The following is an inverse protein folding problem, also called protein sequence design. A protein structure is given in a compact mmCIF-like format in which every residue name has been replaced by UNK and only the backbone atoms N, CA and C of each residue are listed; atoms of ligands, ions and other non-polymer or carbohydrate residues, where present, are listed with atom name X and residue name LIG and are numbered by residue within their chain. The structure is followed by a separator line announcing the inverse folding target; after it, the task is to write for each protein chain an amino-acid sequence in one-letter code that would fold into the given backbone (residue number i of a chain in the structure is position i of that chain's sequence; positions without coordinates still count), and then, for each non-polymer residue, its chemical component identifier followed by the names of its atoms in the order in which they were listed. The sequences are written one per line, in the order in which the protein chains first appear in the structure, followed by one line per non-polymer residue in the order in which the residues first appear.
data_IF_312517725169
#
_entry.id   IF_312517725169
#
_cell.length_a   1.000
_cell.length_b   1.000
_cell.length_c   1.000
_cell.angle_alpha   90.00
_cell.angle_beta   90.00
_cell.angle_gamma   90.00
#
_symmetry.space_group_name_H-M   'P 1'
#
loop_
_entity.id
_entity.type
_entity.pdbx_description
1 polymer ?
#
# COMPACT_ATOMS: atom_id res chain seq x y z
N UNK A 1 -21.61 5.42 -2.63
CA UNK A 1 -19.54 5.08 -3.18
C UNK A 1 -19.20 5.76 -1.78
N UNK A 2 -18.47 4.87 -1.31
CA UNK A 2 -17.33 5.26 -0.79
C UNK A 2 -15.79 6.00 -0.73
N UNK A 3 -15.67 6.87 -0.83
CA UNK A 3 -14.46 7.94 -1.17
C UNK A 3 -13.37 7.53 -0.78
N UNK A 4 -11.64 6.76 -0.56
CA UNK A 4 -10.56 7.38 -0.27
C UNK A 4 -10.85 8.62 0.41
N UNK A 5 -10.07 8.61 1.52
CA UNK A 5 -9.57 9.70 2.59
C UNK A 5 -8.57 9.94 3.05
N UNK A 6 -7.94 11.35 2.96
CA UNK A 6 -6.69 11.74 3.57
C UNK A 6 -7.17 12.10 4.86
N UNK A 7 -6.48 11.75 5.96
CA UNK A 7 -6.66 12.44 7.48
C UNK A 7 -5.97 14.03 7.03
N UNK A 8 -6.32 14.77 7.33
CA UNK A 8 -5.50 16.17 7.62
C UNK A 8 -5.91 16.71 9.20
N UNK A 9 -4.70 16.73 9.83
CA UNK A 9 -4.85 16.80 11.26
C UNK A 9 -6.31 16.05 11.75
N UNK A 10 -6.74 15.27 11.68
CA UNK A 10 -7.23 13.98 12.44
C UNK A 10 -8.50 14.24 11.79
N UNK A 11 -9.05 15.15 10.24
CA UNK A 11 -10.06 15.81 9.92
C UNK A 11 -10.12 14.39 8.53
N UNK A 12 -11.04 14.01 8.72
CA UNK A 12 -11.26 12.63 6.97
C UNK A 12 -11.61 14.01 5.54
N UNK A 13 -10.33 14.53 4.94
CA UNK A 13 -11.27 15.26 3.69
C UNK A 13 -10.74 13.61 2.87
N UNK A 14 -11.99 13.82 1.82
CA UNK A 14 -12.58 12.88 0.79
C UNK A 14 -11.51 13.51 -0.55
N UNK A 15 -10.97 12.26 -1.24
CA UNK A 15 -11.06 12.37 -2.31
C UNK A 15 -11.39 11.25 -3.42
N UNK A 16 -11.64 12.26 -4.64
CA UNK A 16 -12.16 11.56 -6.01
C UNK A 16 -11.51 10.74 -6.67
N UNK A 17 -11.65 9.91 -7.43
CA UNK A 17 -11.14 8.86 -8.26
C UNK A 17 -10.23 9.73 -9.16
N UNK A 18 -10.33 10.95 -9.86
CA UNK A 18 -9.28 12.28 -10.17
C UNK A 18 -8.72 12.39 -9.39
N UNK A 19 -8.55 12.33 -7.89
CA UNK A 19 -7.21 12.52 -7.43
C UNK A 19 -7.77 14.01 -7.03
N UNK A 20 -9.31 14.74 -6.59
CA UNK A 20 -9.24 16.03 -5.99
C UNK A 20 -9.71 15.72 -4.68
N UNK A 21 -9.62 16.81 -4.18
CA UNK A 21 -9.54 16.75 -2.93
C UNK A 21 -10.81 17.92 -2.36
N UNK A 22 -11.85 17.45 -1.35
CA UNK A 22 -12.99 18.20 -1.40
C UNK A 22 -12.39 19.18 -0.37
N UNK A 23 -12.88 20.30 -1.28
CA UNK A 23 -12.68 21.85 -0.44
C UNK A 23 -13.81 21.96 0.96
N UNK A 24 -14.98 21.43 0.78
CA UNK A 24 -15.37 21.59 1.95
C UNK A 24 -15.06 21.17 3.15
N UNK A 25 -14.75 19.53 2.83
CA UNK A 25 -14.34 18.84 3.57
C UNK A 25 -12.66 19.73 4.65
N UNK A 26 -12.00 20.17 4.06
CA UNK A 26 -11.14 21.30 3.59
C UNK A 26 -11.84 22.19 4.99
N UNK A 27 -11.97 23.04 4.31
CA UNK A 27 -12.96 24.21 5.04
C UNK A 27 -13.54 23.76 6.28
N UNK A 28 -14.52 22.49 6.56
CA UNK A 28 -15.08 21.98 7.69
C UNK A 28 -13.38 21.79 8.94
N UNK A 29 -12.85 21.63 8.22
CA UNK A 29 -11.21 21.38 9.07
C UNK A 29 -10.28 22.49 9.66
N UNK A 30 -10.72 23.82 8.93
CA UNK A 30 -9.81 24.91 9.12
C UNK A 30 -10.67 25.51 9.90
N UNK A 31 -12.11 25.92 9.66
CA UNK A 31 -13.14 25.89 10.80
C UNK A 31 -12.82 25.45 12.17
N UNK A 32 -13.13 23.74 12.32
CA UNK A 32 -13.25 23.20 13.30
C UNK A 32 -11.74 23.92 14.33
N UNK A 33 -10.50 24.09 14.20
CA UNK A 33 -9.05 24.36 14.21
C UNK A 33 -8.96 25.83 14.25
N UNK A 34 -9.93 27.12 14.33
CA UNK A 34 -9.90 27.97 14.44
C UNK A 34 -9.07 29.13 13.31
N UNK A 35 -8.87 28.75 11.98
CA UNK A 35 -7.92 29.03 11.38
C UNK A 35 -8.71 29.16 10.06
N UNK A 36 -10.45 29.17 9.68
CA UNK A 36 -10.84 29.84 8.83
C UNK A 36 -12.41 30.42 9.59
N UNK A 37 -13.19 31.17 8.62
CA UNK A 37 -14.27 31.76 9.06
C UNK A 37 -15.43 31.25 8.47
N UNK A 38 -16.90 30.69 8.87
CA UNK A 38 -18.25 30.61 7.95
C UNK A 38 -18.38 31.23 6.68
N UNK A 39 -17.74 32.33 6.36
CA UNK A 39 -17.58 33.57 5.40
C UNK A 39 -16.46 32.85 4.17
N UNK A 40 -15.63 32.07 4.54
CA UNK A 40 -14.02 32.02 3.87
C UNK A 40 -14.72 30.49 2.59
N UNK A 41 -15.74 30.50 2.32
CA UNK A 41 -16.49 29.02 2.02
C UNK A 41 -15.86 28.50 0.26
N UNK A 42 -15.48 27.43 -0.26
CA UNK A 42 -14.81 27.43 -1.28
C UNK A 42 -15.85 27.87 -2.56
N UNK A 43 -17.02 27.87 -2.23
CA UNK A 43 -18.11 28.30 -3.40
C UNK A 43 -17.52 30.24 -3.47
N UNK A 44 -16.93 30.83 -2.74
CA UNK A 44 -16.29 31.95 -2.78
C UNK A 44 -15.49 32.28 -3.66
N UNK A 45 -14.37 31.03 -3.42
CA UNK A 45 -12.62 30.58 -3.41
C UNK A 45 -12.69 30.67 -5.21
N UNK A 46 -13.86 29.91 -5.45
CA UNK A 46 -13.51 29.60 -6.96
C UNK A 46 -14.58 30.44 -7.85
N UNK A 47 -15.05 31.46 -7.63
CA UNK A 47 -15.46 32.62 -8.46
C UNK A 47 -14.14 34.01 -8.36
N UNK A 48 -13.52 34.13 -7.43
CA UNK A 48 -12.27 34.75 -8.10
C UNK A 48 -11.39 34.28 -9.58
N UNK A 49 -11.48 35.53 -10.01
CA UNK A 49 -11.20 35.83 -11.57
C UNK A 49 -9.49 35.22 -11.66
N UNK A 50 -8.61 35.52 -10.01
CA UNK A 50 -6.98 34.69 -10.35
C UNK A 50 -7.26 33.36 -10.22
N UNK A 51 -8.49 32.31 -9.36
CA UNK A 51 -8.48 31.32 -8.58
C UNK A 51 -8.67 30.65 -10.34
N UNK A 52 -9.96 30.74 -11.00
CA UNK A 52 -10.09 30.32 -12.16
C UNK A 52 -8.85 30.12 -13.20
N UNK A 53 -8.21 31.42 -13.60
CA UNK A 53 -7.21 31.28 -14.31
C UNK A 53 -5.95 30.30 -13.83
N UNK A 54 -5.83 30.26 -12.48
CA UNK A 54 -5.02 29.53 -12.00
C UNK A 54 -5.47 27.27 -12.23
N UNK A 55 -6.98 27.40 -11.98
CA UNK A 55 -7.41 26.14 -12.54
C UNK A 55 -7.25 25.59 -13.48
N UNK A 56 -7.60 26.98 -14.51
CA UNK A 56 -7.78 26.43 -16.26
C UNK A 56 -6.21 25.99 -16.41
N UNK A 57 -5.03 26.39 -15.89
CA UNK A 57 -3.86 26.58 -16.27
C UNK A 57 -3.37 24.73 -15.69
N UNK A 58 -3.84 25.01 -14.18
CA UNK A 58 -3.86 23.29 -13.76
C UNK A 58 -4.61 22.23 -14.43
N UNK A 59 -5.65 22.51 -15.14
CA UNK A 59 -5.74 21.64 -16.25
C UNK A 59 -5.51 21.81 -17.19
N UNK A 60 -4.95 22.48 -18.40
CA UNK A 60 -3.91 21.85 -18.86
C UNK A 60 -2.75 21.47 -18.75
N UNK A 61 -2.38 21.72 -17.54
CA UNK A 61 -0.81 20.98 -17.32
C UNK A 61 -0.70 19.87 -16.92
N UNK A 62 -1.94 19.05 -16.33
CA UNK A 62 -2.48 18.10 -16.08
C UNK A 62 -3.05 16.89 -16.87
N UNK A 63 -3.86 17.84 -18.03
CA UNK A 63 -4.57 17.26 -18.54
C UNK A 63 -5.99 16.37 -17.79
N UNK A 64 -6.26 16.91 -16.59
CA UNK A 64 -6.99 16.12 -15.55
C UNK A 64 -7.96 17.46 -15.91
N UNK A 65 -9.04 17.57 -14.99
CA UNK A 65 -10.03 19.23 -15.01
C UNK A 65 -9.91 19.27 -13.33
N UNK A 66 -9.02 20.36 -13.27
CA UNK A 66 -8.24 20.68 -11.92
C UNK A 66 -9.49 20.82 -11.05
N UNK A 67 -10.52 21.54 -10.99
CA UNK A 67 -11.65 21.63 -10.42
C UNK A 67 -13.27 20.76 -10.60
N UNK A 68 -14.28 20.52 -9.81
CA UNK A 68 -15.47 20.08 -10.16
C UNK A 68 -16.06 20.42 -8.77
N UNK A 69 -17.82 20.76 -9.01
CA UNK A 69 -18.43 21.28 -8.42
C UNK A 69 -19.72 20.45 -8.68
N UNK A 70 -19.65 20.02 -7.43
CA UNK A 70 -21.41 19.42 -7.26
C UNK A 70 -22.32 19.63 -6.68
N UNK A 71 -23.43 19.64 -6.50
CA UNK A 71 -24.49 19.63 -6.18
C UNK A 71 -25.88 19.16 -5.58
N UNK A 72 -25.67 19.30 -4.70
CA UNK A 72 -26.42 18.32 -3.72
C UNK A 72 -25.69 16.85 -3.84
N UNK A 73 -26.80 15.91 -2.72
CA UNK A 73 -26.38 14.61 -2.30
C UNK A 73 -24.90 14.56 -1.50
N UNK A 74 -24.81 13.22 -1.24
CA UNK A 74 -23.39 12.86 -0.26
C UNK A 74 -22.02 13.38 -0.71
N UNK A 75 -22.05 13.79 -2.13
CA UNK A 75 -20.62 14.38 -2.95
C UNK A 75 -20.69 16.00 -3.19
N UNK A 76 -21.81 16.14 -2.50
CA UNK A 76 -21.91 18.04 -3.04
C UNK A 76 -20.53 18.63 -2.24
N UNK A 77 -19.98 19.26 -2.82
CA UNK A 77 -18.88 20.47 -2.78
C UNK A 77 -18.33 20.93 -4.19
N UNK A 78 -17.06 21.80 -3.91
CA UNK A 78 -16.25 21.69 -4.66
C UNK A 78 -15.12 20.60 -4.48
N UNK A 79 -14.55 20.26 -5.14
CA UNK A 79 -13.67 19.64 -5.20
C UNK A 79 -12.67 19.75 -6.03
N UNK A 80 -10.81 20.23 -5.78
CA UNK A 80 -10.13 20.28 -6.51
C UNK A 80 -8.77 19.77 -6.48
N UNK A 81 -8.15 19.50 -7.28
CA UNK A 81 -6.81 18.78 -7.12
C UNK A 81 -5.85 19.31 -6.33
N UNK A 82 -4.52 18.66 -6.25
CA UNK A 82 -4.11 18.82 -5.01
C UNK A 82 -2.98 20.26 -5.10
N UNK A 83 -2.64 20.82 -6.01
CA UNK A 83 -2.28 22.36 -5.84
C UNK A 83 -3.59 23.37 -5.63
N UNK A 84 -4.97 22.99 -6.41
CA UNK A 84 -5.53 24.21 -5.95
C UNK A 84 -5.86 23.96 -4.03
N UNK A 85 -6.56 22.84 -3.76
CA UNK A 85 -6.66 22.51 -2.19
C UNK A 85 -5.31 23.45 -1.79
N UNK A 86 -4.04 23.27 -2.32
CA UNK A 86 -3.15 23.78 -1.28
C UNK A 86 -3.43 25.61 -1.46
N UNK A 87 -3.90 26.18 -2.47
CA UNK A 87 -3.89 27.55 -2.88
C UNK A 87 -5.21 27.83 -2.22
N UNK A 88 -6.29 27.19 -2.07
CA UNK A 88 -7.31 27.18 -0.95
C UNK A 88 -7.02 27.10 0.92
N UNK A 89 -6.36 26.23 0.89
CA UNK A 89 -5.54 26.59 1.96
C UNK A 89 -4.84 27.68 2.34
N UNK A 90 -4.29 28.32 1.55
CA UNK A 90 -3.24 29.62 1.73
C UNK A 90 -4.43 30.52 1.76
N UNK A 91 -5.54 30.46 0.70
CA UNK A 91 -6.42 31.58 1.22
C UNK A 91 -7.14 31.84 2.49
N UNK A 92 -7.03 30.61 3.15
CA UNK A 92 -7.60 30.56 4.65
C UNK A 92 -6.83 31.02 5.34
N UNK A 93 -5.93 30.56 5.79
CA UNK A 93 -4.41 31.50 6.98
C UNK A 93 -2.86 30.42 6.18
N UNK A 94 -1.71 31.23 6.17
CA UNK A 94 -0.67 30.61 5.93
C UNK A 94 -0.23 29.33 6.96
N UNK A 95 -1.28 29.68 8.41
CA UNK A 95 -0.67 28.36 9.12
C UNK A 95 -1.56 26.82 8.70
N UNK A 96 -2.47 27.37 8.13
CA UNK A 96 -3.34 26.04 7.32
C UNK A 96 -2.55 25.49 6.02
N UNK A 97 -2.23 26.21 5.40
CA UNK A 97 -1.26 26.12 3.95
C UNK A 97 -0.09 25.27 4.54
N UNK A 98 0.42 25.97 5.68
CA UNK A 98 1.84 25.06 5.54
C UNK A 98 1.64 23.56 6.61
N UNK A 99 0.49 22.97 6.94
CA UNK A 99 -0.38 21.97 7.35
C UNK A 99 -0.45 21.05 6.12
N UNK A 100 -1.18 21.71 5.30
CA UNK A 100 -2.28 21.03 4.17
C UNK A 100 -0.70 20.52 3.57
N UNK A 101 0.40 21.01 3.03
CA UNK A 101 1.17 21.16 2.41
C UNK A 101 2.25 19.88 3.42
N UNK A 102 2.60 20.07 4.41
CA UNK A 102 3.19 18.68 5.42
C UNK A 102 2.64 17.89 5.32
N UNK A 103 1.14 17.48 5.09
CA UNK A 103 0.51 16.70 5.18
C UNK A 103 0.18 15.76 3.68
N UNK A 104 0.21 16.46 2.71
CA UNK A 104 0.60 16.19 1.55
C UNK A 104 2.07 15.63 1.19
N UNK A 105 2.79 15.92 1.46
CA UNK A 105 4.19 15.69 1.47
C UNK A 105 4.51 14.32 2.18
N UNK A 106 3.56 14.45 3.47
CA UNK A 106 4.18 13.18 4.20
C UNK A 106 3.08 12.32 4.07
N UNK A 107 2.34 12.42 3.26
CA UNK A 107 1.33 11.07 2.39
C UNK A 107 2.07 10.21 1.62
N UNK A 108 2.89 11.40 0.66
CA UNK A 108 3.53 11.11 -0.45
C UNK A 108 5.05 10.66 -0.31
N UNK A 109 5.44 10.89 1.51
CA UNK A 109 6.73 9.92 1.66
C UNK A 109 6.38 8.87 2.19
N UNK A 110 5.45 8.71 2.94
CA UNK A 110 5.18 7.37 3.51
C UNK A 110 4.66 6.15 2.80
N UNK A 111 4.23 6.62 1.23
CA UNK A 111 3.85 5.75 -0.20
C UNK A 111 5.11 5.27 -0.28
N UNK A 112 6.07 5.69 -0.27
CA UNK A 112 7.49 5.60 -0.72
C UNK A 112 8.37 5.04 0.27
N UNK A 113 7.89 4.98 1.76
CA UNK A 113 8.53 4.08 3.01
C UNK A 113 7.45 2.98 2.73
N UNK A 114 6.54 2.87 2.59
CA UNK A 114 5.62 1.60 2.64
C UNK A 114 6.13 0.85 1.34
N UNK A 115 6.39 1.27 0.07
CA UNK A 115 6.89 0.56 -1.11
C UNK A 115 8.38 0.07 -0.37
N UNK A 116 9.10 0.24 0.31
CA UNK A 116 10.40 -0.19 0.53
C UNK A 116 10.24 -1.21 1.31
N UNK A 117 9.82 -0.92 2.10
CA UNK A 117 8.87 -2.10 3.02
C UNK A 117 8.21 -3.64 2.34
N UNK A 118 7.89 -3.20 1.75
CA UNK A 118 6.94 -4.19 0.75
C UNK A 118 7.94 -4.81 0.08
N UNK A 119 9.31 -4.77 -0.72
CA UNK A 119 10.02 -4.97 -1.67
C UNK A 119 10.87 -5.81 -0.35
N UNK A 120 11.22 -5.19 0.42
CA UNK A 120 11.96 -5.92 1.40
C UNK A 120 11.33 -7.12 2.07
N UNK A 121 10.04 -7.20 2.29
CA UNK A 121 8.95 -8.57 2.54
C UNK A 121 9.29 -9.61 1.38
N UNK A 122 8.83 -9.21 0.01
CA UNK A 122 8.99 -9.44 -1.04
C UNK A 122 10.50 -10.73 -1.39
N UNK A 123 11.53 -9.77 -1.10
CA UNK A 123 12.84 -10.19 -0.75
C UNK A 123 12.87 -11.62 -0.11
N UNK A 124 12.07 -11.68 1.13
CA UNK A 124 12.61 -12.39 2.53
C UNK A 124 11.62 -13.41 2.06
N UNK A 125 10.21 -13.24 1.70
CA UNK A 125 9.47 -14.31 1.11
C UNK A 125 10.03 -15.00 -0.32
N UNK A 126 10.84 -14.76 -1.20
CA UNK A 126 11.46 -14.92 -1.83
C UNK A 126 12.76 -16.14 -1.68
N UNK A 127 13.85 -15.60 -0.59
CA UNK A 127 14.40 -16.29 -0.17
C UNK A 127 13.98 -17.47 0.49
N UNK A 128 12.94 -17.30 1.36
CA UNK A 128 12.34 -18.52 2.61
C UNK A 128 11.97 -19.28 1.32
N UNK A 129 11.08 -18.76 0.20
CA UNK A 129 10.66 -19.90 -0.68
C UNK A 129 11.69 -20.79 -1.48
N UNK A 130 12.59 -19.66 -1.80
CA UNK A 130 14.10 -20.93 -1.94
C UNK A 130 14.34 -22.23 -1.05
N UNK A 131 14.82 -21.63 0.39
CA UNK A 131 15.06 -22.61 1.03
C UNK A 131 14.29 -23.62 1.15
N UNK A 132 12.80 -23.37 1.10
CA UNK A 132 11.95 -24.59 1.32
C UNK A 132 11.88 -25.44 0.18
N UNK A 133 12.17 -24.51 -0.97
CA UNK A 133 12.00 -25.58 -2.40
C UNK A 133 13.12 -26.49 -2.13
N UNK A 134 14.40 -26.07 -1.41
CA UNK A 134 15.49 -26.97 -1.50
C UNK A 134 15.65 -28.30 -0.73
N UNK A 135 15.28 -27.61 0.51
CA UNK A 135 14.61 -28.53 1.33
C UNK A 135 13.34 -29.97 1.26
N UNK A 136 12.35 -29.20 0.31
CA UNK A 136 11.91 -30.31 -0.12
C UNK A 136 12.20 -30.71 -1.46
N UNK A 137 13.48 -30.48 -2.33
CA UNK A 137 14.34 -31.29 -3.46
C UNK A 137 14.85 -32.15 -2.42
N UNK A 138 15.69 -32.21 -1.38
CA UNK A 138 16.61 -33.00 -0.88
C UNK A 138 15.57 -34.37 0.24
N UNK A 139 14.63 -33.81 0.28
CA UNK A 139 13.14 -35.11 0.59
C UNK A 139 12.71 -35.72 -0.22
N UNK A 140 12.32 -35.02 -1.24
CA UNK A 140 12.31 -35.70 -2.55
C UNK A 140 13.19 -36.66 -3.12
N UNK A 141 14.39 -36.34 -2.90
CA UNK A 141 15.52 -37.32 -3.30
C UNK A 141 16.23 -38.02 -2.64
N UNK A 142 15.64 -37.84 -1.09
CA UNK A 142 15.80 -38.86 -0.30
C UNK A 142 15.01 -39.94 0.01
N UNK A 143 13.51 -39.59 -0.09
CA UNK A 143 12.05 -40.52 -0.24
C UNK A 143 12.16 -41.79 -0.80
N UNK A 144 10.72 -42.23 -0.55
CA UNK A 144 10.35 -43.89 -0.65
C UNK A 144 10.95 -43.58 -2.20
N UNK A 145 10.85 -42.97 -3.06
CA UNK A 145 11.32 -43.41 -4.29
C UNK A 145 12.63 -43.15 -4.76
N UNK A 146 13.27 -42.52 -3.43
CA UNK A 146 15.12 -41.62 -4.38
C UNK A 146 16.23 -42.72 -3.83
N UNK A 147 16.68 -42.62 -3.30
CA UNK A 147 17.96 -42.36 -2.54
C UNK A 147 17.84 -43.56 -1.73
N UNK A 148 16.74 -43.37 -0.74
CA UNK A 148 16.76 -45.00 0.11
C UNK A 148 16.11 -46.10 -0.28
N UNK A 149 15.22 -46.05 -1.32
CA UNK A 149 15.15 -46.96 -1.96
C UNK A 149 16.04 -47.82 -2.52
N UNK A 150 17.14 -47.20 -3.44
CA UNK A 150 18.39 -47.62 -4.04
C UNK A 150 18.98 -48.43 -2.34
N UNK A 151 19.33 -47.93 -1.93
CA UNK A 151 20.34 -47.86 -0.55
C UNK A 151 18.95 -49.17 0.23
N UNK A 152 18.39 -49.60 0.03
CA UNK A 152 17.38 -49.99 0.75
C UNK A 152 16.93 -51.86 -0.31
N UNK A 153 17.60 -51.79 -1.11
CA UNK A 153 17.55 -52.92 -2.63
C UNK A 153 18.80 -53.10 -2.10
N UNK A 154 20.00 -52.79 -2.25
CA UNK A 154 21.39 -52.89 -2.27
C UNK A 154 21.37 -53.64 -0.89
N UNK A 155 21.13 -53.06 -0.23
CA UNK A 155 21.28 -54.02 1.38
C UNK A 155 20.20 -55.30 1.50
N UNK A 156 19.23 -55.08 0.74
CA UNK A 156 18.84 -56.55 0.01
C UNK A 156 19.33 -58.07 -0.53
N UNK A 157 20.17 -57.42 -1.09
CA UNK A 157 20.84 -57.95 -2.11
C UNK A 157 21.95 -58.73 -1.35
N UNK A 158 22.47 -57.46 -0.36
CA UNK A 158 24.16 -58.05 0.68
C UNK A 158 23.30 -58.96 1.12
N UNK A 159 21.86 -58.74 2.17
CA UNK A 159 21.40 -59.73 2.92
C UNK A 159 21.11 -61.31 2.13
N UNK A 160 20.84 -61.23 1.03
CA UNK A 160 20.92 -62.40 0.32
C UNK A 160 21.94 -62.85 -0.05
N UNK A 161 22.93 -62.57 0.14
CA UNK A 161 24.11 -63.43 -0.18
C UNK A 161 25.05 -63.36 0.89
N UNK A 162 24.99 -63.48 2.17
CA UNK A 162 25.18 -63.70 3.38
C UNK A 162 24.62 -65.33 4.04
N UNK A 163 25.34 -66.09 4.92
CA UNK A 163 24.70 -67.01 5.60
C UNK A 163 23.96 -66.88 6.34
N UNK A 164 22.71 -67.93 6.54
CA UNK A 164 21.64 -67.36 7.29
C UNK A 164 21.71 -67.55 9.11
N UNK A 165 22.83 -67.99 9.53
CA UNK A 165 23.49 -67.94 10.61
C UNK A 165 24.05 -66.85 11.05
N UNK A 166 24.55 -65.69 10.03
CA UNK A 166 24.98 -64.51 10.27
C UNK A 166 23.92 -63.29 10.42
N UNK A 167 23.16 -63.79 9.39
CA UNK A 167 22.01 -63.24 9.21
C UNK A 167 21.09 -62.70 10.58
N UNK A 168 20.51 -63.98 11.30
CA UNK A 168 19.98 -64.10 12.57
C UNK A 168 20.80 -63.67 13.62
N UNK A 169 22.33 -63.82 14.04
CA UNK A 169 22.73 -62.49 14.46
C UNK A 169 22.71 -61.22 14.89
N UNK A 170 22.38 -60.57 13.48
CA UNK A 170 22.68 -59.17 12.83
C UNK A 170 21.21 -58.89 13.71
N UNK A 171 20.00 -59.49 13.23
CA UNK A 171 18.64 -58.87 13.63
C UNK A 171 18.34 -59.09 15.19
N UNK A 172 19.16 -59.76 15.45
CA UNK A 172 18.35 -59.75 17.37
C UNK A 172 19.78 -58.99 17.56
N UNK A 173 20.27 -58.19 17.24
CA UNK A 173 21.21 -56.84 17.80
C UNK A 173 20.26 -55.74 17.67
N UNK A 174 19.38 -55.13 16.26
CA UNK A 174 18.57 -54.16 15.68
C UNK A 174 17.56 -54.13 16.44
N UNK A 175 16.85 -55.29 17.29
CA UNK A 175 15.83 -54.85 18.45
C UNK A 175 15.95 -54.36 19.77
#
# INVERSE_FOLDING_TARGET
MTYPTVAVNGVSVRVDDDGRYNLNDLHAAAVSNGEATESQRPSNFIKSAQIRRFADELTEATKIASTRVVKGGTESGVWGLELLAIRYAAWLSPKFEIRVYNTFREAVLSGITNMSRLNRLDLLIANETKEVSACARAMNKWGVGGRKKLLNCARERIVSQMDPDMVTLMEAKAG
#
